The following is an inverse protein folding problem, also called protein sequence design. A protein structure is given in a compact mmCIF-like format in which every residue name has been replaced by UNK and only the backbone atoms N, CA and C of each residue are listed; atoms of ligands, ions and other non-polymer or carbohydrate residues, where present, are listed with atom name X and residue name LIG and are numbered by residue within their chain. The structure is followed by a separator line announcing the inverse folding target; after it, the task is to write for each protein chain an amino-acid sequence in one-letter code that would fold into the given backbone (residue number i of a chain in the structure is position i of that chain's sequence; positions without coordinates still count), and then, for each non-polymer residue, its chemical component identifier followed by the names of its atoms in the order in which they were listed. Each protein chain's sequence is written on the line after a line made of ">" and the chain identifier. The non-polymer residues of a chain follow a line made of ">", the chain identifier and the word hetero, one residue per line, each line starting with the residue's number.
data_IF_791114626907
#
_entry.id   IF_791114626907
#
_cell.length_a   1.000
_cell.length_b   1.000
_cell.length_c   1.000
_cell.angle_alpha   90.00
_cell.angle_beta   90.00
_cell.angle_gamma   90.00
#
_symmetry.space_group_name_H-M   'P 1'
#
loop_
_entity.id
_entity.type
_entity.pdbx_description
1 polymer ?
#
# COMPACT_ATOMS: atom_id res chain seq x y z
N UNK A 1 -11.02 -5.72 52.29
CA UNK A 1 -10.94 -5.99 51.46
C UNK A 1 -10.97 -4.70 50.44
N UNK A 2 -9.90 -3.98 50.28
CA UNK A 2 -9.98 -2.56 49.40
C UNK A 2 -10.21 -3.36 47.63
N UNK A 3 -11.77 -2.64 47.12
CA UNK A 3 -11.89 -2.92 45.92
C UNK A 3 -10.93 -1.77 45.25
N UNK A 4 -10.29 -2.24 44.39
CA UNK A 4 -9.79 -1.19 43.13
C UNK A 4 -10.51 -1.43 41.84
N UNK A 5 -11.49 -0.35 42.11
CA UNK A 5 -12.16 0.20 40.93
C UNK A 5 -11.73 0.41 39.87
N UNK A 6 -10.60 -0.15 38.92
CA UNK A 6 -9.87 0.78 37.73
C UNK A 6 -11.04 1.65 36.88
N UNK A 7 -10.97 2.84 36.69
CA UNK A 7 -11.17 3.56 36.24
C UNK A 7 -11.28 3.06 34.98
N UNK A 8 -12.01 3.10 33.31
CA UNK A 8 -11.63 3.41 32.58
C UNK A 8 -10.97 4.14 31.76
N UNK A 9 -9.98 3.54 30.84
CA UNK A 9 -8.83 4.49 29.95
C UNK A 9 -9.93 5.45 29.46
N UNK A 10 -9.41 7.54 29.56
CA UNK A 10 -10.09 8.28 28.66
C UNK A 10 -10.35 7.71 27.06
N UNK A 11 -11.53 8.00 26.86
CA UNK A 11 -11.98 7.42 25.65
C UNK A 11 -11.22 8.67 25.05
N UNK A 12 -10.31 8.54 23.82
CA UNK A 12 -9.45 9.40 23.26
C UNK A 12 -10.76 10.19 22.35
N UNK A 13 -10.29 11.66 22.87
CA UNK A 13 -11.23 12.89 22.55
C UNK A 13 -11.33 12.20 20.78
N UNK A 14 -12.46 12.43 19.78
CA UNK A 14 -12.53 11.94 18.41
C UNK A 14 -12.24 13.91 18.17
N UNK A 15 -11.10 13.87 17.38
CA UNK A 15 -10.39 14.91 16.47
C UNK A 15 -11.03 14.97 15.08
N UNK A 16 -11.58 15.99 14.92
CA UNK A 16 -11.62 16.49 13.47
C UNK A 16 -10.90 16.72 13.02
N UNK A 17 -10.27 16.17 11.93
CA UNK A 17 -9.28 16.37 11.05
C UNK A 17 -9.52 17.39 9.86
N UNK A 18 -9.25 18.52 9.62
CA UNK A 18 -9.78 19.67 8.61
C UNK A 18 -8.77 19.45 7.47
N UNK A 19 -9.07 19.58 6.64
CA UNK A 19 -7.82 19.34 5.11
C UNK A 19 -7.39 20.72 5.09
N UNK A 20 -6.11 20.50 4.98
CA UNK A 20 -5.47 22.04 4.93
C UNK A 20 -5.75 22.62 3.16
N UNK A 21 -5.58 21.48 2.71
CA UNK A 21 -5.91 21.36 0.54
C UNK A 21 -6.54 20.44 0.70
N UNK A 22 -7.79 20.54 -0.19
CA UNK A 22 -8.71 19.57 -0.92
C UNK A 22 -8.27 19.92 -2.28
N UNK A 23 -8.31 18.19 -3.16
CA UNK A 23 -7.79 18.24 -4.28
C UNK A 23 -9.24 17.73 -5.01
N UNK A 24 -10.06 18.52 -5.51
CA UNK A 24 -11.32 17.80 -5.94
C UNK A 24 -11.03 17.68 -7.38
N UNK A 25 -11.90 16.42 -8.36
CA UNK A 25 -11.76 16.13 -9.53
C UNK A 25 -11.84 14.72 -10.08
N UNK A 26 -11.36 14.19 -9.58
CA UNK A 26 -11.66 12.25 -9.46
C UNK A 26 -13.31 11.92 -9.16
N UNK A 27 -13.77 11.10 -10.34
CA UNK A 27 -15.21 10.44 -10.35
C UNK A 27 -15.59 9.70 -9.69
N UNK A 28 -14.11 8.84 -9.30
CA UNK A 28 -14.11 7.47 -8.68
C UNK A 28 -13.65 7.20 -7.49
N UNK A 29 -13.18 6.01 -6.91
CA UNK A 29 -12.06 6.18 -5.45
C UNK A 29 -10.72 6.12 -6.06
N UNK A 30 -10.17 7.07 -5.61
CA UNK A 30 -8.84 7.12 -5.50
C UNK A 30 -8.33 5.91 -4.86
N UNK A 31 -7.29 5.07 -5.89
CA UNK A 31 -6.70 4.02 -5.72
C UNK A 31 -5.08 3.95 -4.87
N UNK A 32 -4.17 5.04 -5.15
CA UNK A 32 -2.87 5.12 -4.98
C UNK A 32 -2.54 6.42 -4.91
N UNK A 33 -1.21 7.49 -4.16
CA UNK A 33 -0.65 8.43 -4.39
C UNK A 33 0.53 8.17 -4.01
N UNK A 34 1.00 8.96 -5.55
CA UNK A 34 2.63 9.15 -4.82
C UNK A 34 3.42 10.72 -5.22
N UNK A 35 3.74 11.41 -4.28
CA UNK A 35 4.43 12.62 -4.30
C UNK A 35 6.01 12.50 -5.37
N UNK A 36 5.73 13.78 -5.91
CA UNK A 36 7.21 13.60 -6.78
C UNK A 36 8.32 14.08 -6.14
N UNK A 37 9.56 13.97 -6.63
CA UNK A 37 10.89 14.07 -5.96
C UNK A 37 10.99 15.34 -5.09
N UNK A 38 10.22 16.68 -6.07
CA UNK A 38 10.27 17.83 -5.24
C UNK A 38 9.82 18.36 -4.48
N UNK A 39 8.60 17.36 -4.16
CA UNK A 39 7.70 17.20 -2.96
C UNK A 39 6.72 18.65 -2.86
N UNK A 40 6.88 19.21 -4.22
CA UNK A 40 6.24 20.23 -4.99
C UNK A 40 4.42 19.83 -5.26
N UNK A 41 4.80 18.31 -6.38
CA UNK A 41 3.73 18.15 -6.63
C UNK A 41 3.45 16.35 -6.21
N UNK A 42 1.93 15.92 -6.95
CA UNK A 42 1.79 15.02 -6.93
C UNK A 42 1.35 14.00 -7.78
N UNK A 43 1.14 12.78 -7.65
CA UNK A 43 0.35 12.39 -8.64
C UNK A 43 -0.69 10.97 -7.83
N UNK A 44 -1.96 11.77 -8.02
CA UNK A 44 -3.25 10.41 -7.78
C UNK A 44 -3.83 9.34 -9.09
N UNK A 45 -4.02 8.00 -8.78
CA UNK A 45 -4.85 6.99 -9.55
C UNK A 45 -5.52 6.74 -9.57
N UNK A 46 -6.97 6.69 -9.87
CA UNK A 46 -8.08 6.33 -9.73
C UNK A 46 -8.58 4.75 -11.31
N UNK A 47 -9.90 4.22 -10.25
CA UNK A 47 -10.88 3.55 -11.11
C UNK A 47 -11.45 4.45 -12.32
N UNK A 48 -11.53 5.71 -11.95
CA UNK A 48 -12.48 6.53 -13.10
C UNK A 48 -10.84 6.60 -14.58
N UNK A 49 -10.20 5.74 -14.41
CA UNK A 49 -8.98 5.48 -15.85
C UNK A 49 -8.40 6.85 -16.20
N UNK A 50 -8.00 7.68 -14.78
CA UNK A 50 -7.50 9.26 -14.96
C UNK A 50 -6.34 8.95 -13.65
N UNK A 51 -5.07 9.30 -14.43
CA UNK A 51 -4.15 9.43 -13.72
C UNK A 51 -4.08 10.87 -13.85
N UNK A 52 -3.93 11.99 -12.48
CA UNK A 52 -4.18 13.09 -12.52
C UNK A 52 -2.26 13.66 -11.57
N UNK A 53 -1.93 14.89 -12.21
CA UNK A 53 -0.94 15.60 -11.63
C UNK A 53 -1.03 16.73 -10.68
N UNK A 54 -1.09 17.36 -9.73
CA UNK A 54 -1.15 18.33 -8.41
C UNK A 54 -0.42 18.91 -8.44
N UNK A 55 -0.41 20.16 -8.42
CA UNK A 55 0.42 21.58 -8.20
C UNK A 55 0.19 21.68 -6.69
N UNK A 56 0.67 21.55 -5.07
CA UNK A 56 0.34 21.55 -4.18
C UNK A 56 0.91 23.09 -3.84
N UNK A 57 1.46 23.87 -4.40
CA UNK A 57 1.94 25.24 -4.20
C UNK A 57 0.67 25.75 -4.65
N UNK A 58 -0.05 26.02 -6.31
CA UNK A 58 -1.33 25.97 -6.96
C UNK A 58 -2.55 25.70 -6.25
N UNK A 59 -2.44 24.47 -5.02
CA UNK A 59 -3.81 23.90 -4.31
C UNK A 59 -4.87 23.43 -5.84
N UNK A 60 -3.86 22.99 -7.20
CA UNK A 60 -5.18 22.50 -8.38
C UNK A 60 -4.20 21.60 -9.40
N UNK A 61 -5.21 21.19 -10.01
CA UNK A 61 -4.69 19.88 -11.11
C UNK A 61 -3.99 20.59 -12.02
N UNK A 62 -2.68 20.31 -12.71
CA UNK A 62 -2.12 20.25 -13.43
C UNK A 62 -2.83 19.57 -14.71
N UNK A 63 -3.98 20.28 -15.61
CA UNK A 63 -4.83 19.55 -16.39
C UNK A 63 -4.41 19.27 -17.90
N UNK A 64 -3.26 19.40 -18.17
CA UNK A 64 -2.47 18.92 -19.48
C UNK A 64 -1.70 17.81 -19.26
N UNK A 65 -1.12 17.65 -17.94
CA UNK A 65 -0.40 16.52 -17.74
C UNK A 65 -1.28 15.31 -17.43
N UNK A 66 -2.81 15.44 -17.44
CA UNK A 66 -3.98 14.28 -17.04
C UNK A 66 -3.56 13.28 -18.06
N UNK A 67 -3.26 11.94 -17.72
CA UNK A 67 -3.96 10.72 -18.58
C UNK A 67 -5.05 9.87 -18.03
N UNK A 68 -5.41 9.54 -19.65
CA UNK A 68 -6.45 8.36 -19.40
C UNK A 68 -5.67 7.33 -19.94
N UNK A 69 -5.96 6.45 -19.29
CA UNK A 69 -6.13 4.88 -19.46
C UNK A 69 -6.80 4.15 -19.87
N UNK A 70 -6.53 2.89 -20.78
CA UNK A 70 -7.91 1.94 -21.35
C UNK A 70 -8.71 1.75 -19.88
N UNK A 71 -7.44 0.75 -19.15
CA UNK A 71 -8.57 0.44 -18.13
C UNK A 71 -8.29 1.15 -16.41
N UNK A 72 -8.90 1.10 -15.34
CA UNK A 72 -8.66 1.41 -14.28
C UNK A 72 -7.59 1.70 -13.63
N UNK A 73 -6.84 2.24 -12.77
CA UNK A 73 -5.58 2.83 -12.39
C UNK A 73 -5.31 2.50 -10.90
N UNK A 74 -4.55 1.40 -10.41
CA UNK A 74 -4.71 0.52 -9.16
C UNK A 74 -3.18 1.24 -8.41
N UNK A 75 -2.39 1.35 -9.53
CA UNK A 75 -1.03 1.95 -8.43
C UNK A 75 -0.17 2.80 -9.47
N UNK A 76 0.74 3.60 -8.51
CA UNK A 76 1.30 4.48 -8.98
C UNK A 76 2.66 4.77 -8.38
N UNK A 77 4.16 4.49 -8.60
CA UNK A 77 5.05 5.25 -8.24
C UNK A 77 5.78 5.84 -9.23
N UNK A 78 6.71 6.52 -8.44
CA UNK A 78 7.94 7.62 -9.40
C UNK A 78 9.36 6.84 -8.73
N UNK A 79 10.20 6.96 -9.98
CA UNK A 79 11.63 6.05 -9.59
C UNK A 79 12.24 7.39 -8.19
N UNK A 80 13.27 6.85 -7.38
CA UNK A 80 14.34 7.75 -6.98
C UNK A 80 14.80 8.82 -7.33
N UNK A 81 15.25 8.41 -8.82
CA UNK A 81 15.84 9.39 -9.74
C UNK A 81 15.21 10.71 -10.01
N UNK A 82 13.56 10.33 -9.89
CA UNK A 82 12.50 11.10 -10.89
C UNK A 82 12.51 10.93 -12.38
N UNK A 83 13.17 9.99 -12.84
CA UNK A 83 13.22 9.61 -14.11
C UNK A 83 11.81 8.41 -14.69
N UNK A 84 11.69 8.11 -14.32
CA UNK A 84 9.84 6.98 -13.88
C UNK A 84 8.94 7.39 -13.58
N UNK A 85 7.87 7.62 -13.88
CA UNK A 85 6.74 7.05 -13.58
C UNK A 85 6.07 6.17 -13.99
N UNK A 86 5.59 5.16 -12.74
CA UNK A 86 5.06 3.82 -13.37
C UNK A 86 3.63 3.95 -13.10
N UNK A 87 2.89 3.48 -13.86
CA UNK A 87 1.36 3.26 -13.92
C UNK A 87 0.98 1.48 -13.64
N UNK A 88 0.04 1.21 -12.92
CA UNK A 88 -0.70 -0.24 -12.90
C UNK A 88 -1.82 -0.04 -12.69
N UNK A 89 -2.42 -1.11 -13.62
CA UNK A 89 -4.06 -1.26 -13.53
C UNK A 89 -4.40 -2.82 -14.19
N UNK A 90 -5.67 -2.63 -14.75
CA UNK A 90 -6.34 -3.43 -15.56
C UNK A 90 -7.32 -3.59 -15.68
N UNK A 91 -8.06 -4.84 -15.95
CA UNK A 91 -9.29 -5.40 -15.72
C UNK A 91 -9.21 -7.02 -15.01
N UNK A 92 -10.45 -7.82 -14.96
CA UNK A 92 -10.51 -8.73 -14.22
C UNK A 92 -9.61 -9.79 -15.07
N UNK A 93 -9.11 -9.64 -16.16
CA UNK A 93 -8.90 -10.42 -17.17
C UNK A 93 -7.58 -10.21 -17.92
N UNK A 94 -6.98 -8.68 -17.71
CA UNK A 94 -5.80 -8.15 -18.39
C UNK A 94 -5.48 -7.20 -17.30
N UNK A 95 -4.06 -7.43 -17.43
CA UNK A 95 -3.42 -6.50 -16.49
C UNK A 95 -2.25 -5.84 -17.19
N UNK A 96 -2.46 -4.56 -16.89
CA UNK A 96 -1.94 -3.31 -17.73
C UNK A 96 -0.73 -2.50 -16.61
N UNK A 97 0.49 -2.64 -17.03
CA UNK A 97 1.53 -1.83 -16.53
C UNK A 97 2.34 -1.13 -17.56
N UNK A 98 2.38 0.21 -17.60
CA UNK A 98 3.27 1.06 -17.77
C UNK A 98 4.39 1.74 -17.40
N UNK A 99 5.14 2.16 -17.68
CA UNK A 99 6.51 2.61 -17.22
C UNK A 99 6.54 4.00 -18.55
N UNK A 100 6.90 5.41 -18.24
CA UNK A 100 6.62 6.42 -18.80
C UNK A 100 8.01 6.81 -18.25
N UNK A 101 9.02 7.46 -19.40
CA UNK A 101 10.18 8.66 -18.66
C UNK A 101 9.09 9.49 -18.51
N UNK A 102 9.48 10.58 -17.51
CA UNK A 102 9.14 11.66 -17.03
C UNK A 102 8.80 12.87 -18.17
N UNK A 103 10.36 13.00 -18.93
CA UNK A 103 10.75 13.70 -19.45
C UNK A 103 10.57 13.60 -21.06
N UNK A 104 10.23 12.17 -21.55
CA UNK A 104 10.52 11.84 -23.01
C UNK A 104 9.74 11.30 -23.25
N UNK A 105 8.23 10.94 -22.58
CA UNK A 105 7.43 10.18 -23.30
C UNK A 105 7.21 8.81 -23.82
N UNK A 106 8.45 8.22 -23.71
CA UNK A 106 8.95 7.17 -23.65
C UNK A 106 7.75 6.04 -22.93
N UNK A 107 7.19 5.16 -23.58
CA UNK A 107 5.91 4.53 -22.82
C UNK A 107 6.21 2.96 -23.10
N UNK A 108 6.91 2.12 -21.58
CA UNK A 108 7.40 1.15 -21.90
C UNK A 108 6.18 0.21 -21.47
N UNK A 109 5.74 -0.91 -21.70
CA UNK A 109 4.45 -1.95 -21.73
C UNK A 109 5.03 -2.84 -21.08
N UNK A 110 4.67 -3.72 -19.96
CA UNK A 110 5.15 -4.84 -19.41
C UNK A 110 4.01 -5.94 -19.69
N UNK A 111 3.78 -6.46 -20.56
CA UNK A 111 3.32 -8.40 -20.58
C UNK A 111 3.59 -8.99 -20.16
N UNK A 112 2.44 -9.83 -19.12
CA UNK A 112 2.81 -11.03 -18.73
C UNK A 112 1.52 -11.49 -17.35
N UNK A 113 1.28 -10.47 -17.09
CA UNK A 113 0.00 -10.49 -15.70
C UNK A 113 -1.15 -10.69 -16.38
N UNK A 114 -2.12 -12.15 -15.72
CA UNK A 114 -3.21 -12.65 -16.91
C UNK A 114 -4.43 -11.93 -16.00
N UNK A 115 -4.67 -11.25 -14.97
CA UNK A 115 -5.44 -10.26 -14.51
C UNK A 115 -4.64 -8.80 -13.87
N UNK A 116 -5.61 -8.25 -13.31
CA UNK A 116 -5.25 -6.45 -12.77
C UNK A 116 -4.45 -6.56 -11.77
N UNK A 117 -3.68 -5.45 -12.23
CA UNK A 117 -2.16 -5.63 -11.00
C UNK A 117 -2.73 -4.79 -10.51
N UNK A 118 -2.32 -4.67 -9.15
CA UNK A 118 -3.18 -4.56 -7.85
C UNK A 118 -2.05 -3.75 -6.60
N UNK A 119 -0.59 -3.82 -7.10
CA UNK A 119 0.41 -2.90 -6.50
C UNK A 119 1.43 -3.06 -7.32
N UNK A 120 2.52 -2.27 -7.09
CA UNK A 120 3.97 -1.80 -7.59
C UNK A 120 4.61 -1.81 -6.56
N UNK A 121 5.95 -1.89 -6.53
CA UNK A 121 6.90 -1.02 -5.93
C UNK A 121 8.59 -1.21 -6.67
N UNK A 122 9.08 -0.16 -6.05
CA UNK A 122 10.34 -0.03 -6.87
C UNK A 122 11.66 -0.26 -6.42
N UNK A 123 12.62 -0.93 -6.60
CA UNK A 123 13.88 -1.18 -6.08
C UNK A 123 14.96 -0.59 -5.57
N UNK A 124 15.13 -0.04 -4.50
CA UNK A 124 15.88 1.14 -3.65
C UNK A 124 17.63 2.01 -4.76
N UNK A 125 17.88 0.69 -5.50
CA UNK A 125 18.44 1.06 -6.93
C UNK A 125 17.65 1.91 -8.41
N UNK A 126 16.68 1.81 -8.29
CA UNK A 126 15.90 2.30 -9.25
C UNK A 126 15.86 1.05 -10.45
N UNK A 127 16.72 -0.21 -10.23
CA UNK A 127 17.19 -0.92 -11.19
C UNK A 127 15.73 -2.01 -11.95
N UNK A 128 14.62 -2.46 -10.32
CA UNK A 128 13.81 -3.02 -10.82
C UNK A 128 12.26 -2.90 -10.39
N UNK A 129 11.28 -3.14 -11.05
CA UNK A 129 10.09 -2.75 -10.57
C UNK A 129 9.55 -4.12 -10.04
N UNK A 130 8.78 -4.22 -8.62
CA UNK A 130 8.39 -5.42 -8.26
C UNK A 130 6.74 -4.70 -8.83
N UNK A 131 5.95 -6.37 -9.44
CA UNK A 131 4.43 -5.92 -9.17
C UNK A 131 3.81 -6.95 -9.07
N UNK A 132 2.71 -6.80 -8.52
CA UNK A 132 1.74 -8.53 -7.77
C UNK A 132 -0.09 -8.11 -8.27
N UNK A 133 -0.48 -9.01 -8.81
CA UNK A 133 -1.42 -8.87 -9.48
C UNK A 133 -2.98 -10.28 -8.88
N UNK A 134 -3.67 -10.15 -9.31
CA UNK A 134 -5.02 -10.78 -8.91
C UNK A 134 -4.91 -11.75 -9.70
N UNK A 135 -3.67 -12.58 -10.32
CA UNK A 135 -3.50 -13.59 -10.85
C UNK A 135 -2.84 -14.54 -9.55
N UNK A 136 -2.40 -13.99 -8.50
CA UNK A 136 -1.57 -14.88 -7.63
C UNK A 136 -0.40 -14.56 -7.80
N UNK A 137 0.28 -13.55 -8.64
CA UNK A 137 1.69 -13.93 -8.66
C UNK A 137 2.47 -12.18 -8.76
N UNK A 138 3.78 -12.13 -7.74
CA UNK A 138 3.89 -10.85 -7.95
C UNK A 138 5.34 -11.65 -9.20
N UNK A 139 5.73 -10.14 -10.07
CA UNK A 139 6.77 -10.68 -11.26
C UNK A 139 7.87 -9.17 -10.96
N UNK A 140 9.10 -9.51 -10.92
CA UNK A 140 10.23 -8.59 -11.03
C UNK A 140 10.86 -8.04 -12.77
N UNK A 141 10.29 -7.09 -13.02
CA UNK A 141 10.79 -6.39 -14.19
C UNK A 141 12.12 -5.45 -14.26
N UNK A 142 13.28 -5.34 -15.44
CA UNK A 142 13.98 -4.42 -15.33
C UNK A 142 13.26 -3.23 -15.49
N UNK A 143 13.25 -1.98 -15.22
CA UNK A 143 13.40 -0.61 -15.40
C UNK A 143 13.78 -0.47 -16.75
N UNK A 144 15.01 -0.60 -17.16
CA UNK A 144 16.10 -0.56 -18.02
C UNK A 144 15.47 -0.86 -19.17
N UNK A 145 14.78 -2.06 -19.33
CA UNK A 145 14.76 -3.06 -20.52
C UNK A 145 14.00 -3.55 -20.73
N UNK A 146 12.27 -2.91 -19.60
CA UNK A 146 10.85 -3.57 -19.56
C UNK A 146 10.92 -5.12 -19.77
N UNK A 147 11.98 -6.06 -19.77
CA UNK A 147 11.74 -7.65 -19.78
C UNK A 147 11.92 -7.96 -18.10
N UNK A 148 10.63 -9.30 -18.17
CA UNK A 148 10.64 -9.94 -16.85
C UNK A 148 12.05 -10.51 -16.54
N UNK A 149 12.61 -10.31 -15.68
CA UNK A 149 13.90 -10.13 -14.89
C UNK A 149 13.59 -12.07 -13.39
N UNK A 150 12.69 -11.81 -12.97
CA UNK A 150 12.43 -12.99 -12.16
C UNK A 150 10.61 -13.23 -11.50
N UNK A 151 10.74 -14.44 -11.27
CA UNK A 151 9.35 -14.60 -11.02
C UNK A 151 8.53 -15.86 -12.34
N UNK A 152 6.75 -15.80 -12.29
CA UNK A 152 6.25 -15.22 -11.27
C UNK A 152 6.54 -16.27 -9.88
N UNK A 153 6.58 -15.21 -9.06
CA UNK A 153 6.76 -15.54 -7.57
C UNK A 153 4.93 -16.24 -7.37
N UNK A 154 4.30 -17.23 -7.21
CA UNK A 154 3.22 -17.93 -6.76
C UNK A 154 2.76 -17.79 -5.24
N UNK A 155 2.02 -16.51 -5.33
CA UNK A 155 1.63 -16.38 -3.87
C UNK A 155 0.39 -17.30 -3.70
N UNK A 156 0.05 -17.74 -2.18
CA UNK A 156 -1.62 -18.48 -1.96
C UNK A 156 -2.55 -17.52 -2.09
N UNK A 157 -2.66 -16.64 -2.28
CA UNK A 157 -3.84 -15.64 -2.56
C UNK A 157 -3.50 -14.46 -3.80
N UNK A 158 -4.45 -13.57 -4.04
CA UNK A 158 -4.67 -12.48 -4.84
C UNK A 158 -3.48 -11.57 -4.56
N UNK A 159 -2.55 -11.14 -4.62
CA UNK A 159 -1.62 -10.43 -4.29
C UNK A 159 -2.15 -8.81 -4.25
N UNK A 160 -2.26 -8.27 -2.78
CA UNK A 160 -2.71 -6.77 -2.49
C UNK A 160 -1.91 -5.78 -2.48
N UNK A 161 -0.88 -5.94 -1.56
CA UNK A 161 0.74 -4.79 -1.41
C UNK A 161 1.90 -5.75 -1.63
N UNK A 162 3.10 -5.20 -2.01
CA UNK A 162 4.75 -5.78 -2.07
C UNK A 162 4.99 -4.43 -1.98
N UNK A 163 6.33 -4.89 -1.34
CA UNK A 163 7.35 -4.14 -1.31
C UNK A 163 8.76 -4.57 -0.71
N UNK A 164 9.72 -3.96 -1.65
CA UNK A 164 10.95 -4.34 -1.65
C UNK A 164 11.90 -4.14 -0.23
N UNK A 165 12.42 -4.81 0.48
CA UNK A 165 13.49 -4.21 1.45
C UNK A 165 14.09 -3.04 1.26
N UNK A 166 14.57 -2.89 1.81
CA UNK A 166 15.59 -1.53 2.42
C UNK A 166 16.81 -2.08 1.47
N UNK A 167 17.29 -3.07 1.36
CA UNK A 167 18.43 -3.68 0.48
C UNK A 167 18.00 -4.71 -0.70
N UNK A 168 16.83 -4.09 -1.42
CA UNK A 168 16.25 -4.80 -2.26
C UNK A 168 16.62 -6.68 -2.33
N UNK A 169 17.05 -7.13 -1.52
CA UNK A 169 16.90 -8.71 -1.23
C UNK A 169 15.87 -9.52 -1.16
N UNK A 170 15.03 -8.72 -0.26
CA UNK A 170 13.99 -9.43 -0.36
C UNK A 170 12.78 -9.25 -0.65
N UNK A 171 11.28 -9.26 -0.55
CA UNK A 171 10.41 -9.09 -1.30
C UNK A 171 9.16 -9.67 0.15
N UNK A 172 8.23 -8.08 0.32
CA UNK A 172 7.04 -8.95 1.08
C UNK A 172 6.16 -8.36 0.36
N UNK A 173 5.22 -9.81 0.25
CA UNK A 173 4.06 -9.49 -0.25
C UNK A 173 2.53 -10.24 0.66
N UNK A 174 1.92 -9.14 0.73
CA UNK A 174 0.93 -9.08 1.58
C UNK A 174 -0.34 -9.56 0.89
N UNK A 175 -1.30 -10.84 1.08
CA UNK A 175 -2.77 -10.98 -0.01
C UNK A 175 -3.13 -9.70 0.36
N UNK A 176 -4.76 -9.76 -0.82
CA UNK A 176 -5.55 -8.45 -0.86
C UNK A 176 -6.43 -8.76 0.25
N UNK A 177 -6.87 -9.53 1.53
CA UNK A 177 -7.14 -9.75 2.45
C UNK A 177 -6.84 -10.07 3.54
N UNK A 178 -5.25 -9.90 3.99
CA UNK A 178 -4.13 -9.09 4.70
C UNK A 178 -4.05 -11.11 5.55
N UNK A 179 -4.97 -12.09 4.60
CA UNK A 179 -4.12 -13.09 5.61
C UNK A 179 -3.30 -14.27 5.34
N UNK A 180 -2.39 -13.81 4.47
CA UNK A 180 -0.96 -14.03 3.68
C UNK A 180 0.11 -13.00 3.66
N UNK A 181 1.26 -12.89 4.50
CA UNK A 181 2.35 -12.42 4.41
C UNK A 181 3.30 -13.77 4.48
N UNK A 182 3.96 -13.21 3.11
CA UNK A 182 4.85 -13.92 2.01
C UNK A 182 6.11 -12.96 2.54
N UNK A 183 7.12 -13.68 3.07
CA UNK A 183 8.63 -12.72 2.34
C UNK A 183 9.41 -13.97 1.39
N UNK A 184 9.91 -13.65 0.31
CA UNK A 184 10.68 -14.38 -0.57
C UNK A 184 12.10 -13.36 -0.81
N UNK A 185 12.85 -14.35 -1.38
CA UNK A 185 14.70 -14.09 -1.45
C UNK A 185 14.33 -13.57 -3.31
N UNK A 186 14.69 -12.17 -3.42
CA UNK A 186 14.47 -11.84 -4.92
C UNK A 186 15.79 -12.74 -5.87
N UNK A 187 17.13 -13.07 -4.92
CA UNK A 187 18.29 -14.08 -5.60
C UNK A 187 17.75 -14.87 -6.27
N UNK A 188 17.32 -15.88 -5.14
CA UNK A 188 17.23 -17.05 -5.25
C UNK A 188 15.64 -17.82 -5.53
N UNK A 189 14.96 -16.99 -5.64
CA UNK A 189 13.68 -16.12 -6.19
C UNK A 189 13.01 -18.18 -5.75
N UNK A 190 12.77 -17.87 -4.08
CA UNK A 190 12.28 -18.78 -3.39
C UNK A 190 11.55 -17.95 -1.94
N UNK A 191 10.31 -19.10 -1.97
CA UNK A 191 9.97 -18.06 -0.46
C UNK A 191 10.75 -18.51 0.60
N UNK A 192 11.23 -17.79 0.95
CA UNK A 192 11.64 -17.81 2.36
C UNK A 192 10.74 -18.32 3.81
N UNK A 193 9.85 -17.59 3.80
CA UNK A 193 8.78 -17.63 5.43
C UNK A 193 7.55 -17.12 4.56
N UNK A 194 6.40 -17.74 5.33
CA UNK A 194 5.05 -17.41 5.53
C UNK A 194 5.01 -17.44 6.64
N UNK A 195 3.55 -16.39 6.66
CA UNK A 195 2.72 -16.97 8.07
C UNK A 195 0.89 -16.99 7.50
N UNK A 196 0.60 -17.44 7.83
CA UNK A 196 -0.84 -17.41 7.46
C UNK A 196 -1.74 -17.69 8.77
N UNK A 197 -2.50 -16.47 8.24
CA UNK A 197 -3.63 -16.44 9.68
C UNK A 197 -4.74 -16.87 9.21
N UNK A 198 -6.01 -16.41 9.35
CA UNK A 198 -7.39 -16.97 9.23
C UNK A 198 -8.60 -16.23 7.98
N UNK A 199 -8.18 -17.63 7.32
CA UNK A 199 -9.06 -16.81 6.03
C UNK A 199 -10.17 -17.13 6.59
N UNK A 200 -10.90 -15.58 5.71
CA UNK A 200 -12.00 -14.81 5.83
C UNK A 200 -13.55 -15.85 5.41
N UNK A 201 -14.08 -16.53 6.01
CA UNK A 201 -15.66 -17.41 5.40
C UNK A 201 -17.05 -16.59 5.17
N UNK A 202 -16.92 -15.26 5.57
CA UNK A 202 -17.79 -14.95 5.73
C UNK A 202 -18.43 -14.27 4.36
N UNK A 203 -19.72 -13.92 4.46
CA UNK A 203 -20.38 -13.85 2.62
C UNK A 203 -21.10 -12.42 2.78
N UNK A 204 -20.03 -11.36 2.84
CA UNK A 204 -20.22 -10.15 2.48
C UNK A 204 -19.78 -9.34 1.29
N UNK A 205 -20.58 -9.30 0.32
CA UNK A 205 -19.76 -9.08 -1.29
C UNK A 205 -19.04 -8.06 -1.65
N UNK A 206 -18.55 -6.80 -0.35
CA UNK A 206 -18.34 -5.32 -0.91
C UNK A 206 -17.01 -4.96 0.20
N UNK A 207 -15.69 -5.73 -0.28
CA UNK A 207 -14.79 -5.69 0.86
C UNK A 207 -13.51 -5.32 -0.46
N UNK A 208 -13.27 -4.26 -0.78
CA UNK A 208 -11.51 -4.05 -1.49
C UNK A 208 -11.07 -3.52 -0.29
N UNK A 209 -9.96 -4.85 -0.43
CA UNK A 209 -8.90 -4.38 0.50
C UNK A 209 -7.52 -4.32 -0.26
N UNK A 210 -6.49 -3.62 0.32
CA UNK A 210 -5.40 -4.05 -0.15
C UNK A 210 -4.46 -3.51 1.16
N UNK A 211 -4.40 -4.74 1.82
CA UNK A 211 -3.93 -4.85 3.22
C UNK A 211 -2.56 -4.40 2.95
N UNK A 212 -2.00 -3.17 3.49
CA UNK A 212 -0.79 -2.46 3.47
C UNK A 212 0.16 -3.19 4.31
N UNK A 213 1.36 -3.37 3.21
CA UNK A 213 2.84 -3.72 3.83
C UNK A 213 3.69 -2.90 3.66
N UNK A 214 4.47 -3.16 4.77
CA UNK A 214 5.76 -2.33 4.43
C UNK A 214 7.30 -2.42 5.14
N UNK A 215 8.52 -2.37 4.72
CA UNK A 215 9.65 -2.53 5.42
C UNK A 215 10.03 -1.59 6.57
N UNK A 216 10.56 -1.47 7.71
CA UNK A 216 10.75 -0.40 8.47
C UNK A 216 12.37 -0.72 8.86
N UNK A 217 13.39 0.14 9.27
CA UNK A 217 14.21 0.75 9.13
C UNK A 217 15.07 -0.63 10.10
N UNK A 218 14.00 -1.30 11.13
CA UNK A 218 14.89 -2.51 12.00
C UNK A 218 14.98 -3.81 11.29
N UNK A 219 14.96 -3.69 10.19
CA UNK A 219 14.47 -5.40 9.49
C UNK A 219 13.03 -5.65 10.05
N UNK A 220 12.30 -5.21 10.39
CA UNK A 220 10.71 -5.75 10.54
C UNK A 220 9.86 -5.41 9.62
N UNK A 221 8.79 -5.78 9.48
CA UNK A 221 7.59 -5.94 8.63
C UNK A 221 6.26 -5.64 9.01
N UNK A 222 6.10 -4.31 8.70
CA UNK A 222 4.31 -3.76 9.42
C UNK A 222 3.48 -4.05 8.15
N UNK A 223 2.18 -5.09 8.58
CA UNK A 223 1.43 -5.39 7.74
C UNK A 223 0.26 -4.80 8.44
N UNK A 224 -0.91 -4.46 7.68
CA UNK A 224 -2.54 -4.96 8.23
C UNK A 224 -2.85 -6.36 7.96
N UNK A 225 -2.56 -7.11 9.19
CA UNK A 225 -3.10 -8.51 8.71
C UNK A 225 -3.99 -8.86 9.78
N UNK A 226 -5.10 -9.92 9.33
CA UNK A 226 -5.58 -10.77 9.76
C UNK A 226 -5.30 -12.36 10.66
N UNK A 227 -5.31 -12.40 11.58
CA UNK A 227 -5.40 -13.59 12.68
C UNK A 227 -6.55 -14.18 12.89
N UNK A 228 -7.81 -13.13 12.74
CA UNK A 228 -8.71 -13.72 13.34
C UNK A 228 -10.51 -13.29 12.49
N UNK A 229 -11.45 -14.30 12.62
CA UNK A 229 -12.44 -13.95 11.68
C UNK A 229 -12.73 -12.69 11.04
N UNK A 230 -12.36 -11.65 11.52
CA UNK A 230 -12.42 -10.46 10.99
C UNK A 230 -11.84 -9.90 9.82
N UNK A 231 -11.75 -8.96 9.13
CA UNK A 231 -11.14 -8.46 7.77
C UNK A 231 -9.48 -7.89 8.89
N UNK A 232 -8.82 -7.31 7.88
CA UNK A 232 -7.08 -7.23 8.27
C UNK A 232 -7.28 -5.26 8.73
N UNK A 233 -7.94 -5.26 10.08
CA UNK A 233 -8.33 -4.35 10.73
C UNK A 233 -7.82 -3.71 12.23
N UNK A 234 -6.08 -4.62 12.01
CA UNK A 234 -5.46 -4.39 12.76
C UNK A 234 -3.69 -4.48 12.61
N UNK A 235 -2.73 -3.60 12.63
CA UNK A 235 -1.71 -3.91 12.19
C UNK A 235 -0.72 -4.51 12.99
N UNK A 236 0.17 -5.29 12.47
CA UNK A 236 0.99 -6.10 13.27
C UNK A 236 2.65 -5.90 12.83
N UNK A 237 3.42 -5.51 13.46
CA UNK A 237 4.61 -5.31 13.63
C UNK A 237 5.40 -7.44 13.34
N UNK A 238 6.09 -7.50 12.44
CA UNK A 238 6.90 -9.05 12.22
C UNK A 238 8.72 -8.82 12.24
N UNK A 239 9.17 -9.75 12.92
CA UNK A 239 10.41 -10.29 12.81
C UNK A 239 10.70 -10.70 11.21
N UNK A 240 11.22 -10.21 10.44
CA UNK A 240 11.14 -10.14 8.79
C UNK A 240 12.21 -11.70 8.58
N UNK A 241 13.22 -12.09 9.38
CA UNK A 241 13.60 -13.50 9.53
C UNK A 241 12.86 -14.62 9.91
N UNK A 242 11.89 -14.56 10.98
CA UNK A 242 11.09 -15.44 11.97
C UNK A 242 9.74 -15.34 11.14
N UNK A 243 9.09 -14.44 10.93
CA UNK A 243 7.68 -13.87 10.17
C UNK A 243 7.07 -13.83 12.13
N UNK A 244 7.64 -13.59 13.84
CA UNK A 244 6.61 -14.14 14.41
C UNK A 244 6.53 -12.10 15.17
N UNK A 245 5.13 -12.03 15.66
CA UNK A 245 4.77 -10.80 16.18
C UNK A 245 5.92 -10.65 17.15
N UNK A 246 6.08 -8.68 16.52
CA UNK A 246 7.03 -7.98 17.38
C UNK A 246 5.92 -7.07 18.23
N UNK A 247 5.94 -7.46 19.64
CA UNK A 247 5.44 -6.47 20.87
C UNK A 247 4.07 -6.37 20.85
N UNK A 248 3.00 -5.80 21.28
CA UNK A 248 1.59 -5.70 21.05
C UNK A 248 1.24 -4.99 19.35
N UNK A 249 0.15 -5.56 18.80
CA UNK A 249 -0.21 -5.21 17.60
C UNK A 249 -1.01 -3.67 18.07
N UNK A 250 -0.94 -2.73 16.83
CA UNK A 250 -2.05 -1.74 16.59
C UNK A 250 -3.19 -1.74 16.28
N UNK A 251 -4.29 -2.07 17.70
CA UNK A 251 -5.41 -2.28 17.72
C UNK A 251 -6.54 -1.19 17.54
N UNK A 252 -7.39 -1.10 16.88
CA UNK A 252 -8.71 -0.28 17.28
C UNK A 252 -9.39 0.28 15.92
N UNK A 253 -8.94 -0.12 14.65
CA UNK A 253 -9.96 -0.01 13.36
C UNK A 253 -11.09 -1.07 13.83
N UNK A 254 -12.07 -0.21 13.19
CA UNK A 254 -13.27 -1.36 13.02
C UNK A 254 -13.69 -2.03 11.61
N UNK A 255 -13.00 -1.44 10.98
CA UNK A 255 -13.31 -2.04 9.29
C UNK A 255 -11.92 -1.88 8.83
N UNK A 256 -11.75 -2.49 7.49
CA UNK A 256 -10.03 -2.54 6.96
C UNK A 256 -9.40 -1.54 6.92
N UNK A 257 -8.20 -1.98 7.05
CA UNK A 257 -6.91 -0.86 6.87
C UNK A 257 -7.06 -0.89 5.56
N UNK A 258 -6.68 0.41 5.00
CA UNK A 258 -6.11 0.53 3.65
C UNK A 258 -5.16 1.41 3.05
N UNK A 259 -4.61 1.98 4.30
CA UNK A 259 -3.21 3.00 4.04
C UNK A 259 -2.47 2.76 5.23
N UNK A 260 -1.46 2.82 5.64
CA UNK A 260 -0.21 2.88 6.16
C UNK A 260 0.42 3.54 5.98
N UNK A 261 1.11 4.70 6.97
CA UNK A 261 2.63 5.53 6.55
C UNK A 261 3.27 5.61 7.78
N UNK A 262 4.82 5.55 7.60
CA UNK A 262 5.72 5.65 8.49
C UNK A 262 6.11 6.76 8.42
N UNK A 263 6.52 8.12 10.05
CA UNK A 263 7.28 9.35 9.88
C UNK A 263 8.50 8.72 9.20
N UNK A 264 9.38 9.62 8.56
CA UNK A 264 10.81 9.58 8.36
C UNK A 264 11.77 8.85 9.59
N UNK A 265 11.31 9.94 10.55
CA UNK A 265 12.07 9.27 12.07
C UNK A 265 11.89 7.94 12.33
N UNK A 266 11.00 7.32 12.01
CA UNK A 266 10.24 6.14 12.84
C UNK A 266 9.47 6.17 14.02
N UNK A 267 9.44 7.64 14.04
CA UNK A 267 8.61 8.16 15.50
C UNK A 267 6.92 7.99 15.63
N UNK A 268 6.38 8.18 14.60
CA UNK A 268 5.06 8.19 13.85
C UNK A 268 4.49 6.89 12.97
N UNK A 269 3.52 6.07 13.29
CA UNK A 269 2.63 5.46 12.39
C UNK A 269 1.52 6.46 12.36
N UNK A 270 0.84 6.37 10.96
CA UNK A 270 -0.68 6.76 10.39
C UNK A 270 -1.03 5.98 9.35
N UNK A 271 -2.25 5.56 10.39
CA UNK A 271 -3.24 4.16 9.33
C UNK A 271 -4.50 4.91 9.41
N UNK A 272 -5.41 4.31 8.08
CA UNK A 272 -6.15 4.79 7.18
C UNK A 272 -7.45 3.87 7.21
N UNK A 273 -8.65 3.61 7.32
CA UNK A 273 -9.00 2.53 7.55
C UNK A 273 -10.87 2.89 6.70
N UNK A 274 -11.51 2.09 6.41
CA UNK A 274 -12.98 1.84 5.60
C UNK A 274 -13.93 2.46 6.95
N UNK A 275 -13.87 2.63 8.03
CA UNK A 275 -14.13 3.28 9.30
C UNK A 275 -14.15 4.58 9.50
N UNK A 276 -14.15 5.36 8.48
CA UNK A 276 -13.86 6.82 8.22
C UNK A 276 -12.75 7.51 9.28
N UNK A 277 -11.65 6.91 9.84
CA UNK A 277 -10.48 7.38 10.24
C UNK A 277 -9.92 7.14 10.05
N UNK A 278 -8.35 8.38 10.36
CA UNK A 278 -7.06 8.22 9.95
C UNK A 278 -6.72 8.17 12.10
N UNK A 279 -5.80 6.99 12.21
CA UNK A 279 -5.47 7.31 13.20
C UNK A 279 -3.72 7.10 13.64
N UNK A 280 -3.13 7.90 14.36
CA UNK A 280 -1.82 8.13 14.65
C UNK A 280 -1.26 7.47 15.73
N UNK A 281 0.04 6.91 15.57
CA UNK A 281 0.33 6.23 17.10
C UNK A 281 1.68 6.77 17.44
N UNK A 282 2.00 6.41 18.43
CA UNK A 282 3.40 6.40 18.76
C UNK A 282 3.85 4.86 18.40
N UNK A 283 4.83 5.04 17.17
CA UNK A 283 5.38 3.64 16.75
C UNK A 283 6.25 2.92 17.70
N UNK A 284 7.27 3.28 18.85
CA UNK A 284 7.84 2.51 20.29
C UNK A 284 6.82 2.18 20.89
N UNK A 285 6.01 2.65 21.37
CA UNK A 285 5.29 2.85 22.86
C UNK A 285 4.08 2.12 22.22
N UNK A 286 3.26 1.96 20.61
CA UNK A 286 2.50 1.66 20.42
C UNK A 286 1.35 2.00 21.24
N UNK A 287 1.51 3.49 20.99
CA UNK A 287 0.00 4.30 21.80
C UNK A 287 -0.53 5.11 20.72
N UNK A 288 -2.00 4.70 20.88
CA UNK A 288 -2.86 5.74 20.14
C UNK A 288 -2.57 7.19 20.38
N UNK A 289 -2.39 8.10 19.68
CA UNK A 289 -1.84 9.22 19.94
C UNK A 289 -3.13 10.26 19.74
N UNK A 290 -3.33 10.14 18.68
CA UNK A 290 -5.00 10.56 18.22
C UNK A 290 -5.72 9.74 17.13
N UNK A 291 -6.72 10.32 17.18
CA UNK A 291 -7.87 9.40 16.34
C UNK A 291 -8.96 10.75 15.71
N UNK A 292 -8.86 10.72 14.26
CA UNK A 292 -9.07 11.95 13.66
C UNK A 292 -10.53 11.04 12.31
N UNK A 293 -11.57 11.69 12.76
CA UNK A 293 -13.03 11.10 11.87
C UNK A 293 -12.74 12.13 10.50
N UNK A 294 -12.55 11.26 9.50
CA UNK A 294 -12.93 11.80 7.72
C UNK A 294 -14.28 12.06 7.73
N UNK A 295 -15.06 13.16 7.57
CA UNK A 295 -15.89 12.84 6.86
C UNK A 295 -15.93 13.14 5.39
N UNK A 296 -17.02 12.79 4.64
CA UNK A 296 -17.12 12.72 3.42
C UNK A 296 -17.81 13.59 3.01
N UNK A 297 -17.79 15.00 2.22
CA UNK A 297 -18.60 16.22 1.63
C UNK A 297 -19.82 15.34 0.99
N UNK A 298 -20.83 15.60 1.59
CA UNK A 298 -22.40 15.29 1.08
C UNK A 298 -22.30 15.55 0.00
#
# INVERSE_FOLDING_TARGET
>A
MASTTTQPAPAANEMILTPVITLEGHEKRIQSLSYLQDGRQMVSVCLDKTVRRWDLQANKEIEEARKVCDHGVHAVAESRDGRWAITAGGDVDHGELKVSEVEMEIVKSFEGHSKVITCIDISADDMLLASGSGDHTARLWSLDTGKLVAGPFESAAWVGAIRFSHNSKKLAVNSWSGENLEVWDVQTQSLDRRVVGKLWVGSSPLRITFAPVFWTNKETILAAFNFDDLAATTIYEFDASTLETVGTPFEGHTKVINGVALSFDGGLLASASGDHTIRLWAFESRQLLASFVVRLPH
#
